data_IF_672382793956
#
_entry.id   IF_672382793956
#
_cell.length_a   1.000
_cell.length_b   1.000
_cell.length_c   1.000
_cell.angle_alpha   90.00
_cell.angle_beta   90.00
_cell.angle_gamma   90.00
#
_symmetry.space_group_name_H-M   'P 1'
#
loop_
_entity.id
_entity.type
_entity.pdbx_description
1 polymer ?
#
# COMPACT_ATOMS: atom_id res chain seq x y z
N UNK A 1 -57.31 11.33 22.94
CA UNK A 1 -56.97 10.86 21.15
C UNK A 1 -55.92 10.45 21.04
N UNK A 2 -55.31 9.50 21.61
CA UNK A 2 -53.88 8.93 22.13
C UNK A 2 -53.67 8.62 20.18
N UNK A 3 -52.37 8.47 19.42
CA UNK A 3 -51.39 8.29 18.78
C UNK A 3 -49.89 8.54 19.06
N UNK A 4 -49.52 7.69 19.87
CA UNK A 4 -48.00 7.01 19.94
C UNK A 4 -47.67 6.99 18.48
N UNK A 5 -46.78 8.12 17.95
CA UNK A 5 -45.74 7.17 17.11
C UNK A 5 -44.57 6.79 17.76
N UNK A 6 -44.49 5.63 18.21
CA UNK A 6 -42.99 4.76 18.31
C UNK A 6 -42.47 4.83 16.94
N UNK A 7 -41.58 5.44 16.55
CA UNK A 7 -40.31 5.30 15.69
C UNK A 7 -38.96 4.78 16.88
N UNK A 8 -39.01 3.62 17.32
CA UNK A 8 -37.48 3.46 17.77
C UNK A 8 -36.77 2.54 16.85
N UNK A 9 -36.04 3.48 15.81
CA UNK A 9 -35.18 3.01 14.89
C UNK A 9 -34.12 2.80 15.76
N UNK A 10 -33.56 1.96 16.37
CA UNK A 10 -32.31 1.40 16.70
C UNK A 10 -30.82 1.98 15.52
N UNK A 11 -30.11 3.09 15.27
CA UNK A 11 -29.46 3.34 14.19
C UNK A 11 -28.93 1.94 14.45
N UNK A 12 -28.49 1.15 13.19
CA UNK A 12 -27.84 0.05 13.37
C UNK A 12 -26.03 0.95 12.64
N UNK A 13 -25.11 0.97 14.05
CA UNK A 13 -24.02 1.09 12.82
C UNK A 13 -22.87 0.12 12.23
N UNK A 14 -22.27 0.15 11.02
CA UNK A 14 -21.57 -0.99 10.84
C UNK A 14 -19.37 -0.07 10.72
N UNK A 15 -18.75 -0.84 11.43
CA UNK A 15 -17.47 -0.29 11.95
C UNK A 15 -16.89 -0.97 11.27
N UNK A 16 -15.59 0.30 10.33
CA UNK A 16 -14.23 -0.99 9.83
C UNK A 16 -13.53 -0.05 10.61
N UNK A 17 -12.54 -0.98 10.87
CA UNK A 17 -11.39 -0.67 11.58
C UNK A 17 -10.21 -1.48 10.72
N UNK A 18 -8.84 -0.49 10.61
CA UNK A 18 -7.88 -0.71 10.33
C UNK A 18 -6.84 -0.41 11.20
N UNK A 19 -6.26 -1.79 11.45
CA UNK A 19 -4.60 -1.35 12.24
C UNK A 19 -3.33 -0.90 11.46
N UNK A 20 -2.69 0.07 11.71
CA UNK A 20 -1.82 0.44 10.94
C UNK A 20 -0.11 1.06 11.66
N UNK A 21 1.08 0.44 11.63
CA UNK A 21 2.19 0.93 12.03
C UNK A 21 3.18 1.61 11.29
N UNK A 22 2.62 2.29 10.11
CA UNK A 22 2.90 3.08 9.35
C UNK A 22 2.50 3.98 8.40
N UNK A 23 2.09 5.15 8.41
CA UNK A 23 0.86 5.79 8.34
C UNK A 23 0.64 5.74 6.55
N UNK A 24 -0.40 5.85 6.34
CA UNK A 24 -0.67 6.12 4.59
C UNK A 24 -1.72 7.48 4.36
N UNK A 25 -1.80 7.70 3.71
CA UNK A 25 -2.73 9.14 3.51
C UNK A 25 -3.74 8.27 2.52
N UNK A 26 -3.47 7.46 2.05
CA UNK A 26 -4.35 6.42 1.49
C UNK A 26 -5.86 5.97 1.78
N UNK A 27 -5.40 6.02 3.56
CA UNK A 27 -6.50 5.39 4.66
C UNK A 27 -7.78 5.76 4.26
N UNK A 28 -8.31 6.98 4.24
CA UNK A 28 -9.51 7.43 3.88
C UNK A 28 -9.89 6.71 2.36
N UNK A 29 -9.25 6.83 1.17
CA UNK A 29 -9.38 5.97 -0.09
C UNK A 29 -9.98 4.02 0.48
N UNK A 30 -9.49 3.58 1.36
CA UNK A 30 -9.55 2.26 1.89
C UNK A 30 -10.74 1.92 2.62
N UNK A 31 -11.10 2.62 3.36
CA UNK A 31 -12.43 2.57 4.09
C UNK A 31 -13.66 2.96 2.80
N UNK A 32 -13.25 3.78 2.19
CA UNK A 32 -14.18 3.85 0.80
C UNK A 32 -14.54 2.71 0.21
N UNK A 33 -13.60 1.68 -0.26
CA UNK A 33 -13.67 0.80 -1.02
C UNK A 33 -14.15 -0.54 -0.44
N UNK A 34 -13.35 -0.18 1.01
CA UNK A 34 -14.40 -1.42 2.06
C UNK A 34 -15.82 -1.41 2.27
N UNK A 35 -15.81 -0.31 2.26
CA UNK A 35 -17.98 -0.03 2.45
C UNK A 35 -18.43 -0.10 1.03
N UNK A 36 -17.87 0.08 0.01
CA UNK A 36 -18.56 -0.38 -1.49
C UNK A 36 -18.44 -1.59 -1.48
N UNK A 37 -17.69 -2.29 -1.34
CA UNK A 37 -17.65 -3.98 -1.31
C UNK A 37 -18.71 -4.52 -0.71
N UNK A 38 -18.63 -3.88 0.45
CA UNK A 38 -20.06 -4.47 1.79
C UNK A 38 -20.90 -4.33 1.08
N UNK A 39 -21.64 -3.02 0.66
CA UNK A 39 -22.46 -2.77 0.38
C UNK A 39 -23.25 -3.26 -1.05
N UNK A 40 -22.40 -3.59 -1.75
CA UNK A 40 -22.68 -4.35 -3.32
C UNK A 40 -23.04 -5.48 -2.58
N UNK A 41 -22.02 -6.86 -1.39
CA UNK A 41 -22.76 -8.04 -0.81
C UNK A 41 -23.67 -7.51 0.10
N UNK A 42 -24.12 -6.51 0.42
CA UNK A 42 -25.38 -6.64 1.60
C UNK A 42 -26.41 -6.32 0.79
N UNK A 43 -26.07 -5.49 -0.40
CA UNK A 43 -27.53 -5.59 -1.20
C UNK A 43 -27.91 -6.45 -1.95
N UNK A 44 -27.08 -7.41 -2.15
CA UNK A 44 -27.16 -9.13 -3.29
C UNK A 44 -27.53 -10.14 -2.66
N UNK A 45 -27.14 -9.99 -0.62
CA UNK A 45 -27.53 -11.00 0.19
C UNK A 45 -28.87 -10.46 0.88
N UNK A 46 -29.56 -9.54 0.69
CA UNK A 46 -30.93 -8.90 1.17
C UNK A 46 -31.86 -8.70 0.36
N UNK A 47 -31.18 -8.96 -1.37
CA UNK A 47 -32.17 -8.59 -2.03
C UNK A 47 -33.12 -7.51 -2.72
N UNK A 48 -32.24 -6.61 -1.90
CA UNK A 48 -32.46 -5.24 -2.21
C UNK A 48 -32.79 -4.62 -3.85
N UNK A 49 -33.66 -4.26 -4.25
CA UNK A 49 -33.50 -3.31 -5.64
C UNK A 49 -33.70 -1.57 -5.41
N UNK A 50 -31.86 -1.89 -5.57
CA UNK A 50 -31.13 -0.35 -5.89
C UNK A 50 -32.08 0.45 -7.09
N UNK A 51 -32.87 -0.23 -8.03
CA UNK A 51 -33.58 0.29 -9.18
C UNK A 51 -34.95 1.24 -8.77
N UNK A 52 -35.45 0.08 -7.31
CA UNK A 52 -36.65 0.69 -6.89
C UNK A 52 -36.68 1.77 -6.18
N UNK A 53 -38.00 2.79 -6.63
CA UNK A 53 -38.24 4.31 -5.99
C UNK A 53 -38.20 4.48 -4.04
N UNK A 54 -38.06 2.95 -3.87
CA UNK A 54 -37.56 3.05 -2.34
C UNK A 54 -36.63 3.00 -2.20
N UNK A 55 -35.99 3.66 -0.86
CA UNK A 55 -34.59 3.59 -0.40
C UNK A 55 -34.06 2.14 -0.21
N UNK A 56 -32.94 2.02 -0.18
CA UNK A 56 -32.47 0.88 0.26
C UNK A 56 -31.69 1.24 1.40
N UNK A 57 -32.62 0.62 2.67
CA UNK A 57 -32.08 0.71 4.29
C UNK A 57 -30.34 0.15 4.06
N UNK A 58 -29.35 1.22 4.70
CA UNK A 58 -27.89 1.21 4.96
C UNK A 58 -27.88 1.06 6.45
N UNK A 59 -26.55 0.58 7.15
CA UNK A 59 -26.37 1.03 8.42
C UNK A 59 -25.19 2.11 7.83
N UNK A 60 -25.16 2.35 9.07
CA UNK A 60 -24.44 3.93 9.45
C UNK A 60 -23.13 3.40 9.48
N UNK A 61 -22.13 3.64 8.18
CA UNK A 61 -20.54 3.39 8.69
C UNK A 61 -20.05 4.02 9.67
N UNK A 62 -18.98 3.76 10.40
CA UNK A 62 -17.75 4.15 11.28
C UNK A 62 -16.72 4.09 11.01
N UNK A 63 -15.97 4.99 10.73
CA UNK A 63 -14.25 4.35 10.46
C UNK A 63 -13.49 4.77 10.92
N UNK A 64 -12.72 3.91 11.34
CA UNK A 64 -11.46 3.79 12.55
C UNK A 64 -9.89 3.35 11.65
N UNK A 65 -8.85 4.08 12.13
CA UNK A 65 -7.91 3.57 12.04
C UNK A 65 -7.09 3.21 13.18
N UNK A 66 -6.92 2.49 13.54
CA UNK A 66 -5.68 2.00 15.17
C UNK A 66 -4.28 2.64 14.47
N UNK A 67 -3.98 3.40 15.26
CA UNK A 67 -2.31 3.94 14.06
C UNK A 67 -1.75 3.46 15.80
N UNK A 68 -0.35 2.31 15.31
CA UNK A 68 0.44 1.84 16.40
C UNK A 68 1.82 2.95 16.17
N UNK A 69 1.97 3.37 15.13
CA UNK A 69 3.13 3.63 14.71
C UNK A 69 3.60 4.54 15.95
N UNK A 70 4.88 5.27 15.69
CA UNK A 70 5.90 5.96 16.70
C UNK A 70 5.57 7.31 16.12
N UNK A 71 5.19 7.94 15.11
CA UNK A 71 5.28 9.10 14.95
C UNK A 71 3.93 10.00 15.19
N UNK A 72 4.01 11.10 15.66
CA UNK A 72 3.14 12.09 16.05
C UNK A 72 2.14 12.72 14.84
N UNK A 73 1.13 12.17 15.34
CA UNK A 73 -0.37 12.25 14.53
C UNK A 73 -1.34 12.91 15.29
N UNK A 74 -1.51 14.58 15.28
CA UNK A 74 -1.90 14.92 16.61
C UNK A 74 -3.64 14.82 16.10
N UNK A 75 -4.05 14.58 14.54
CA UNK A 75 -5.58 14.79 13.98
C UNK A 75 -6.29 13.83 14.80
N UNK A 76 -7.40 14.00 15.35
CA UNK A 76 -8.41 12.82 15.60
C UNK A 76 -9.07 12.25 14.61
N UNK A 77 -9.19 13.19 13.46
CA UNK A 77 -9.84 12.49 12.09
C UNK A 77 -9.13 13.62 11.08
N UNK A 78 -8.96 12.44 9.60
CA UNK A 78 -8.43 12.47 8.39
C UNK A 78 -9.40 12.14 7.34
N UNK A 79 -9.74 13.04 6.26
CA UNK A 79 -11.00 13.38 5.65
C UNK A 79 -10.05 13.19 3.74
N UNK A 80 -11.26 12.32 3.43
CA UNK A 80 -11.21 12.27 2.19
C UNK A 80 -10.15 13.40 1.14
N UNK A 81 -10.93 14.70 1.85
CA UNK A 81 -10.62 15.89 1.17
C UNK A 81 -9.06 16.31 1.55
N UNK A 82 -8.98 15.96 2.58
CA UNK A 82 -7.56 16.70 2.96
C UNK A 82 -6.12 15.75 2.38
N UNK A 83 -6.30 14.60 2.62
CA UNK A 83 -5.66 13.19 1.82
C UNK A 83 -5.37 13.58 0.46
N UNK A 84 -6.73 13.19 -0.21
CA UNK A 84 -7.09 12.45 -1.85
C UNK A 84 -7.30 13.68 -2.40
N UNK A 85 -8.10 14.50 -2.04
CA UNK A 85 -8.45 15.92 -3.05
C UNK A 85 -7.28 16.74 -2.84
N UNK A 86 -6.42 17.18 -1.84
CA UNK A 86 -5.88 18.16 -1.75
C UNK A 86 -6.11 19.35 -1.34
N UNK A 87 -7.18 19.00 -0.19
CA UNK A 87 -7.90 20.07 0.19
C UNK A 87 -9.41 20.55 -0.18
N UNK A 88 -9.66 20.44 -1.90
CA UNK A 88 -10.63 20.75 -2.40
C UNK A 88 -11.94 19.72 -1.70
N UNK A 89 -13.29 20.32 -1.89
CA UNK A 89 -14.56 19.56 -1.41
C UNK A 89 -14.89 19.03 -2.75
N UNK A 90 -15.25 17.71 -1.98
CA UNK A 90 -15.71 16.84 -3.55
C UNK A 90 -17.14 16.50 -3.09
N UNK A 91 -17.56 16.01 -3.97
CA UNK A 91 -19.41 15.53 -3.82
C UNK A 91 -19.27 14.00 -2.75
N UNK A 92 -18.05 13.60 -2.46
CA UNK A 92 -17.65 12.08 -1.69
C UNK A 92 -16.96 12.95 -0.25
N UNK A 93 -17.65 12.28 0.62
CA UNK A 93 -16.93 12.66 2.08
C UNK A 93 -16.65 11.31 2.68
N UNK A 94 -15.32 11.22 3.46
CA UNK A 94 -14.84 10.10 4.05
C UNK A 94 -14.03 10.60 5.23
N UNK A 95 -14.72 10.01 6.38
CA UNK A 95 -14.05 11.12 7.46
C UNK A 95 -13.57 9.52 8.41
N UNK A 96 -12.28 9.30 8.65
CA UNK A 96 -12.16 8.23 9.47
C UNK A 96 -11.16 9.03 10.62
N UNK A 97 -11.66 7.89 12.06
CA UNK A 97 -10.77 8.78 13.09
C UNK A 97 -9.83 7.64 13.71
N UNK A 98 -9.13 8.56 13.73
CA UNK A 98 -7.65 8.25 14.25
C UNK A 98 -7.39 7.91 15.91
N UNK A 99 -7.18 6.54 16.14
CA UNK A 99 -7.05 5.77 17.53
C UNK A 99 -5.60 5.89 17.68
N UNK A 100 -5.55 6.54 18.57
CA UNK A 100 -3.81 6.53 19.28
C UNK A 100 -3.60 6.77 20.31
N UNK A 101 -2.45 6.24 20.91
CA UNK A 101 -1.71 6.05 22.31
C UNK A 101 -2.24 7.37 23.06
N UNK A 102 -3.43 7.07 24.13
CA UNK A 102 -3.53 7.96 25.28
C UNK A 102 -2.87 8.03 26.70
N UNK A 103 -3.17 8.84 27.69
CA UNK A 103 -2.93 8.81 29.45
C UNK A 103 -3.83 7.96 29.56
N UNK A 104 -4.75 7.29 29.19
CA UNK A 104 -5.89 6.68 29.97
C UNK A 104 -5.44 5.06 30.53
N UNK A 105 -4.44 4.49 29.68
CA UNK A 105 -4.05 2.95 29.85
C UNK A 105 -5.26 2.58 29.78
N UNK A 106 -6.36 2.49 28.63
CA UNK A 106 -7.37 1.62 28.80
C UNK A 106 -6.86 0.86 27.44
N UNK A 107 -8.15 0.02 27.05
CA UNK A 107 -8.16 -1.43 26.41
C UNK A 107 -6.97 -0.80 24.96
N UNK A 108 -7.21 0.09 24.28
CA UNK A 108 -6.41 0.84 23.21
C UNK A 108 -5.09 0.72 23.32
N UNK A 109 -4.32 1.37 24.37
CA UNK A 109 -3.69 1.87 24.39
C UNK A 109 -2.54 0.50 25.04
N UNK A 110 -3.06 -0.48 26.00
CA UNK A 110 -2.40 -1.81 26.00
C UNK A 110 -2.44 -2.16 24.50
N UNK A 111 -3.27 -2.32 23.59
CA UNK A 111 -2.95 -2.69 22.19
C UNK A 111 -1.99 -2.32 21.25
N UNK A 112 -1.90 -1.08 21.31
CA UNK A 112 -1.10 -0.55 20.81
C UNK A 112 0.74 -0.40 21.66
N UNK A 113 0.40 -0.37 22.84
CA UNK A 113 1.33 -0.80 23.71
C UNK A 113 2.05 -2.27 22.84
N UNK A 114 1.27 -3.50 23.16
CA UNK A 114 1.67 -4.47 22.77
C UNK A 114 2.31 -4.27 21.36
N UNK A 115 1.52 -4.18 20.21
CA UNK A 115 2.06 -3.89 18.91
C UNK A 115 3.62 -3.16 18.94
N UNK A 116 3.47 -2.30 19.29
CA UNK A 116 4.74 -1.55 19.85
C UNK A 116 5.90 -2.56 20.48
N UNK A 117 6.16 -3.00 21.11
CA UNK A 117 6.44 -4.23 21.88
C UNK A 117 6.89 -5.49 20.97
N UNK A 118 6.43 -5.80 19.72
CA UNK A 118 6.32 -6.97 19.02
C UNK A 118 7.22 -6.82 18.59
N UNK A 119 6.79 -4.94 17.14
CA UNK A 119 8.12 -4.49 16.42
C UNK A 119 9.77 -4.74 16.83
N UNK A 120 9.28 -4.03 18.19
CA UNK A 120 10.93 -3.99 18.77
C UNK A 120 11.53 -5.51 19.16
N UNK A 121 10.59 -6.39 19.97
CA UNK A 121 11.36 -7.37 19.94
C UNK A 121 11.58 -8.16 18.46
N UNK A 122 10.40 -8.34 17.37
CA UNK A 122 10.85 -9.00 15.99
C UNK A 122 12.13 -7.92 15.64
N UNK A 123 12.31 -6.86 15.11
CA UNK A 123 13.23 -6.03 14.98
C UNK A 123 14.94 -6.58 15.74
N UNK A 124 14.74 -6.70 17.19
CA UNK A 124 16.04 -7.18 18.04
C UNK A 124 15.71 -9.02 17.85
N UNK A 125 15.32 -9.60 17.84
CA UNK A 125 15.29 -11.00 17.95
C UNK A 125 15.19 -11.94 16.55
N UNK A 126 14.46 -11.00 15.36
CA UNK A 126 14.24 -11.61 14.25
C UNK A 126 12.76 -12.27 14.89
N UNK A 127 11.97 -12.85 14.12
CA UNK A 127 10.56 -13.23 13.72
C UNK A 127 10.84 -14.95 14.57
N UNK A 128 11.33 -15.12 16.11
CA UNK A 128 11.69 -16.71 16.09
C UNK A 128 10.64 -16.31 17.46
N UNK A 129 10.68 -18.09 18.01
CA UNK A 129 9.88 -18.29 19.08
C UNK A 129 10.49 -17.08 20.24
N UNK A 130 11.95 -17.16 20.46
CA UNK A 130 12.56 -16.55 21.59
C UNK A 130 11.68 -14.89 21.38
N UNK A 131 11.68 -14.25 20.60
CA UNK A 131 10.95 -13.51 20.29
C UNK A 131 9.82 -13.21 20.62
N UNK A 132 8.49 -14.07 20.49
CA UNK A 132 7.06 -14.45 20.80
C UNK A 132 7.39 -14.29 22.42
N UNK A 133 8.48 -15.50 22.59
CA UNK A 133 8.16 -15.70 24.65
C UNK A 133 8.85 -14.33 25.14
N UNK A 134 9.68 -13.58 24.50
CA UNK A 134 10.02 -12.34 25.17
C UNK A 134 8.79 -11.30 25.11
N UNK A 135 8.11 -11.15 24.11
CA UNK A 135 7.00 -10.15 23.81
C UNK A 135 6.09 -10.57 24.81
N UNK A 136 4.97 -11.89 24.89
CA UNK A 136 4.65 -12.33 26.25
C UNK A 136 4.81 -11.79 27.41
N UNK A 137 6.13 -12.66 27.68
CA UNK A 137 6.82 -11.87 29.12
C UNK A 137 6.79 -10.58 29.65
N UNK A 138 7.41 -9.96 28.48
CA UNK A 138 7.40 -8.04 28.61
C UNK A 138 6.38 -7.74 28.66
N UNK A 139 5.03 -8.16 27.87
CA UNK A 139 3.69 -7.32 28.03
C UNK A 139 2.73 -8.06 29.56
N UNK A 140 3.35 -9.20 29.95
CA UNK A 140 2.51 -9.21 31.32
C UNK A 140 3.51 -8.77 32.56
N UNK A 141 4.78 -8.76 32.64
CA UNK A 141 5.54 -8.11 33.44
C UNK A 141 5.37 -6.23 33.54
N UNK A 142 4.85 -5.58 32.68
CA UNK A 142 4.51 -4.46 32.52
C UNK A 142 3.00 -4.18 32.95
N UNK A 143 2.19 -5.47 32.77
CA UNK A 143 0.52 -4.83 33.01
C UNK A 143 0.18 -5.18 31.87
N UNK A 144 0.08 -4.85 30.70
CA UNK A 144 0.06 -4.93 29.28
C UNK A 144 -0.59 -6.36 28.57
N UNK A 145 -2.20 -5.86 28.41
CA UNK A 145 -2.96 -7.28 28.13
C UNK A 145 -2.86 -8.35 28.93
N UNK A 146 -2.32 -8.06 30.03
CA UNK A 146 -1.99 -8.97 31.58
C UNK A 146 -2.84 -10.31 31.20
N UNK A 147 -4.26 -9.86 31.79
CA UNK A 147 -5.04 -11.12 32.46
C UNK A 147 -5.38 -11.99 30.86
N UNK A 148 -5.46 -11.27 29.67
CA UNK A 148 -5.64 -12.05 28.29
C UNK A 148 -4.77 -13.00 28.41
N UNK A 149 -3.69 -12.21 28.29
CA UNK A 149 -1.64 -12.82 27.93
C UNK A 149 -1.86 -14.41 28.88
N UNK A 150 -1.91 -14.09 30.04
CA UNK A 150 -1.89 -15.07 31.06
C UNK A 150 -2.92 -16.26 30.75
N UNK A 151 -4.45 -15.45 30.38
CA UNK A 151 -5.40 -17.07 29.63
C UNK A 151 -5.47 -17.19 28.53
N UNK A 152 -4.36 -16.93 27.84
CA UNK A 152 -4.36 -16.99 26.14
C UNK A 152 -3.14 -17.37 25.52
N UNK A 153 -2.73 -17.54 26.54
CA UNK A 153 -0.84 -17.76 26.21
C UNK A 153 -0.30 -18.83 24.73
N UNK A 154 -1.23 -19.94 25.08
CA UNK A 154 -0.79 -20.99 23.84
C UNK A 154 -1.17 -20.42 22.96
N UNK A 155 -2.43 -19.85 22.74
CA UNK A 155 -3.04 -19.22 21.39
C UNK A 155 -2.39 -18.38 20.95
N UNK A 156 -2.06 -17.52 21.87
CA UNK A 156 -1.09 -16.11 21.14
C UNK A 156 0.08 -16.77 20.65
N UNK A 157 0.83 -17.46 21.49
CA UNK A 157 1.98 -18.02 21.27
C UNK A 157 1.79 -18.58 19.18
N UNK A 158 0.76 -19.61 19.15
CA UNK A 158 0.91 -20.40 17.95
C UNK A 158 0.87 -18.95 16.75
N UNK A 159 -0.52 -18.02 17.20
CA UNK A 159 -0.58 -17.66 16.19
C UNK A 159 0.22 -16.47 15.95
N UNK A 160 1.07 -16.02 16.86
CA UNK A 160 2.42 -15.36 15.99
C UNK A 160 3.31 -15.87 15.62
N UNK A 161 3.33 -17.49 16.21
CA UNK A 161 4.69 -18.78 15.56
C UNK A 161 3.87 -18.53 13.29
N UNK A 162 2.52 -18.50 13.65
CA UNK A 162 2.15 -18.60 12.24
C UNK A 162 2.20 -17.43 11.67
N UNK A 163 1.64 -16.29 11.97
CA UNK A 163 2.26 -15.25 11.42
C UNK A 163 3.52 -14.99 10.73
N UNK A 164 4.50 -15.25 12.14
CA UNK A 164 5.86 -14.83 11.99
C UNK A 164 6.75 -15.75 10.26
N UNK A 165 6.01 -16.63 10.44
CA UNK A 165 6.35 -17.88 9.18
C UNK A 165 6.20 -17.29 7.91
N UNK A 166 4.62 -16.65 7.98
CA UNK A 166 4.08 -16.55 7.02
C UNK A 166 4.66 -14.86 6.36
N UNK A 167 4.75 -14.35 7.31
CA UNK A 167 6.05 -12.95 6.65
C UNK A 167 6.91 -13.18 6.83
N UNK A 168 7.88 -14.04 7.10
CA UNK A 168 9.33 -14.57 6.99
C UNK A 168 8.78 -14.63 5.31
N UNK A 169 8.21 -15.60 5.40
CA UNK A 169 7.98 -16.26 3.64
C UNK A 169 7.53 -15.06 2.48
N UNK A 170 6.56 -14.37 3.06
CA UNK A 170 6.22 -13.07 2.12
C UNK A 170 7.22 -12.46 1.86
N UNK A 171 8.19 -11.51 2.64
CA UNK A 171 9.15 -11.00 2.27
C UNK A 171 10.05 -11.50 2.13
N UNK A 172 10.65 -13.02 1.87
CA UNK A 172 11.49 -13.69 1.24
C UNK A 172 11.23 -13.55 -0.49
N UNK A 173 10.02 -14.02 -0.75
CA UNK A 173 9.11 -14.13 -2.02
C UNK A 173 9.18 -12.74 -2.55
N UNK A 174 8.95 -11.77 -1.99
CA UNK A 174 9.04 -10.02 -2.29
C UNK A 174 10.16 -9.71 -2.85
N UNK A 175 11.71 -10.02 -1.46
CA UNK A 175 12.79 -9.50 -1.65
C UNK A 175 13.84 -10.66 -3.65
N UNK A 176 13.18 -11.94 -4.14
CA UNK A 176 13.24 -12.70 -4.93
C UNK A 176 12.74 -11.77 -5.92
N UNK A 177 11.75 -11.33 -6.10
CA UNK A 177 10.57 -10.96 -7.25
C UNK A 177 11.36 -9.03 -7.45
N UNK A 178 11.60 -8.16 -6.32
CA UNK A 178 12.14 -7.56 -6.40
C UNK A 178 13.98 -7.14 -7.11
N UNK A 179 14.81 -8.72 -6.62
CA UNK A 179 15.87 -8.72 -7.37
C UNK A 179 15.76 -9.31 -8.74
N UNK A 180 14.97 -10.07 -8.92
CA UNK A 180 14.93 -10.70 -10.36
C UNK A 180 14.43 -9.54 -11.48
N UNK A 181 13.84 -8.43 -11.19
CA UNK A 181 13.32 -7.40 -11.73
C UNK A 181 14.20 -6.18 -12.12
N UNK A 182 15.23 -6.11 -10.72
CA UNK A 182 16.28 -5.33 -10.44
C UNK A 182 17.37 -5.84 -11.58
N UNK A 183 17.79 -7.11 -11.75
CA UNK A 183 18.35 -7.68 -12.54
C UNK A 183 18.28 -7.62 -14.19
N UNK A 184 16.68 -8.03 -14.82
CA UNK A 184 16.10 -7.89 -15.76
C UNK A 184 16.25 -6.04 -16.06
N UNK A 185 16.00 -4.97 -15.65
CA UNK A 185 15.90 -3.69 -15.81
C UNK A 185 17.25 -3.74 -16.21
N UNK A 186 18.43 -4.17 -15.39
CA UNK A 186 19.75 -3.66 -15.92
C UNK A 186 20.10 -4.51 -17.09
N UNK A 187 19.54 -5.25 -17.87
CA UNK A 187 20.00 -6.01 -18.45
C UNK A 187 18.91 -5.79 -19.80
N UNK A 188 17.69 -5.25 -19.75
CA UNK A 188 17.27 -4.10 -20.91
C UNK A 188 17.87 -3.19 -20.75
N UNK A 189 18.35 -2.46 -20.01
CA UNK A 189 19.00 -0.65 -20.12
C UNK A 189 20.31 -1.23 -20.65
N UNK A 190 20.91 -2.31 -20.50
CA UNK A 190 22.42 -2.64 -21.34
C UNK A 190 22.48 -2.69 -22.58
N UNK A 191 21.02 -3.89 -22.63
CA UNK A 191 20.83 -3.80 -24.38
C UNK A 191 20.58 -2.24 -25.12
N UNK A 192 19.64 -1.78 -24.51
CA UNK A 192 19.21 -0.67 -25.10
C UNK A 192 20.47 0.55 -25.11
N UNK A 193 21.12 1.09 -24.42
CA UNK A 193 22.17 1.67 -24.20
C UNK A 193 23.26 1.42 -25.22
N UNK A 194 23.57 -0.19 -25.40
CA UNK A 194 24.26 -0.95 -26.52
C UNK A 194 23.81 -0.34 -28.27
N UNK A 195 22.31 -0.19 -28.03
CA UNK A 195 21.91 -0.01 -29.07
C UNK A 195 21.96 1.49 -29.63
N UNK A 196 21.38 2.61 -28.23
CA UNK A 196 21.78 3.81 -28.80
C UNK A 196 23.40 4.56 -28.79
N UNK A 197 24.15 3.35 -28.20
CA UNK A 197 25.58 3.90 -28.15
C UNK A 197 26.28 3.32 -29.77
N UNK A 198 25.46 2.23 -30.41
CA UNK A 198 25.74 1.78 -31.78
C UNK A 198 25.48 2.73 -32.45
N UNK A 199 24.32 3.31 -32.40
CA UNK A 199 23.18 4.55 -33.03
C UNK A 199 24.17 5.77 -33.45
N UNK A 200 24.59 6.12 -32.08
CA UNK A 200 25.56 7.62 -31.97
C UNK A 200 26.67 7.32 -32.61
N UNK A 201 27.47 5.89 -32.70
CA UNK A 201 28.82 5.58 -33.14
C UNK A 201 28.30 6.21 -34.77
N UNK A 202 27.52 4.86 -35.18
CA UNK A 202 27.21 5.66 -36.76
C UNK A 202 27.07 6.72 -37.30
N UNK A 203 26.18 7.55 -36.39
CA UNK A 203 25.88 8.74 -37.08
C UNK A 203 27.23 9.63 -36.69
N UNK A 204 28.07 9.52 -35.50
CA UNK A 204 29.53 10.57 -35.85
C UNK A 204 30.20 9.52 -36.79
N UNK A 205 30.47 8.65 -36.92
CA UNK A 205 31.54 7.90 -38.32
C UNK A 205 30.83 8.60 -39.69
N UNK A 206 29.60 8.65 -40.21
CA UNK A 206 28.94 9.07 -41.13
C UNK A 206 29.36 10.61 -41.05
N UNK A 207 29.17 11.34 -39.88
CA UNK A 207 29.06 12.78 -40.25
C UNK A 207 30.70 13.00 -40.69
N UNK A 208 31.61 12.01 -40.14
CA UNK A 208 33.07 12.30 -40.25
C UNK A 208 33.43 12.40 -41.58
N UNK A 209 32.71 11.69 -41.90
CA UNK A 209 33.50 10.68 -43.80
C UNK A 209 32.70 11.82 -44.24
N UNK A 210 31.42 12.78 -44.19
CA UNK A 210 30.92 13.28 -45.25
C UNK A 210 32.18 15.09 -45.17
N UNK A 211 31.76 15.32 -43.95
CA UNK A 211 32.84 16.29 -43.68
C UNK A 211 34.20 16.25 -44.01
N UNK A 212 34.95 14.70 -44.26
CA UNK A 212 36.25 14.78 -44.61
C UNK A 212 36.68 14.36 -45.97
N UNK A 213 35.77 13.83 -46.60
CA UNK A 213 35.65 13.38 -47.98
C UNK A 213 35.00 14.10 -48.81
N UNK A 214 34.05 15.25 -48.60
CA UNK A 214 32.56 15.63 -49.11
C UNK A 214 31.86 15.01 -49.96
N UNK A 215 31.15 14.19 -48.95
CA UNK A 215 30.33 13.08 -49.60
C UNK A 215 28.98 12.84 -49.19
N UNK A 216 28.16 12.32 -49.75
CA UNK A 216 27.05 12.64 -49.03
C UNK A 216 26.56 11.83 -48.33
N UNK A 217 25.56 11.32 -47.35
CA UNK A 217 25.32 11.00 -46.31
C UNK A 217 24.60 8.83 -46.61
N UNK A 218 24.16 8.93 -48.03
CA UNK A 218 24.39 7.42 -48.80
C UNK A 218 25.37 7.13 -48.52
N UNK A 219 26.17 7.83 -49.57
CA UNK A 219 28.08 7.34 -49.94
C UNK A 219 28.59 6.73 -48.77
N UNK A 220 28.53 7.58 -47.66
CA UNK A 220 29.13 7.35 -46.40
C UNK A 220 28.13 6.17 -45.83
N UNK A 221 27.40 6.07 -45.34
CA UNK A 221 26.46 4.89 -45.22
C UNK A 221 27.39 3.59 -45.99
N UNK A 222 26.86 3.95 -47.25
CA UNK A 222 27.35 2.33 -47.88
C UNK A 222 28.95 1.92 -48.14
N UNK A 223 29.31 3.48 -47.88
CA UNK A 223 31.63 3.40 -47.55
C UNK A 223 31.30 2.16 -46.21
N UNK A 224 30.04 2.91 -44.85
CA UNK A 224 30.40 2.10 -43.94
C UNK A 224 30.17 0.91 -43.40
N UNK A 225 29.34 0.50 -45.58
CA UNK A 225 28.36 -1.44 -45.12
C UNK A 225 27.44 -1.08 -44.43
N UNK A 226 27.13 -0.48 -44.10
CA UNK A 226 24.77 0.12 -43.16
C UNK A 226 24.55 -1.15 -44.78
N UNK A 227 23.58 -1.74 -43.97
CA UNK A 227 22.78 -2.25 -45.44
C UNK A 227 21.36 -1.57 -45.70
N UNK A 228 21.20 -1.47 -46.96
CA UNK A 228 20.00 -0.20 -47.56
C UNK A 228 18.95 -0.41 -46.54
N UNK A 229 18.19 -1.23 -46.20
CA UNK A 229 17.17 -1.52 -44.98
C UNK A 229 17.01 -0.59 -44.12
N UNK A 230 18.11 -0.24 -43.49
CA UNK A 230 18.75 0.68 -42.01
C UNK A 230 18.67 1.79 -42.25
N UNK A 231 18.56 2.36 -43.59
CA UNK A 231 19.13 3.85 -43.89
C UNK A 231 18.57 4.94 -43.45
N UNK A 232 17.14 4.47 -43.44
CA UNK A 232 15.74 4.89 -42.68
C UNK A 232 16.19 5.73 -41.22
N UNK A 233 16.94 4.22 -40.31
CA UNK A 233 16.91 4.75 -39.43
C UNK A 233 18.00 5.72 -38.67
N UNK A 234 18.81 6.39 -39.86
CA UNK A 234 19.90 7.18 -39.60
C UNK A 234 19.73 8.74 -40.64
N UNK A 235 19.19 8.66 -41.91
CA UNK A 235 19.07 9.36 -43.07
C UNK A 235 18.20 10.66 -42.43
N UNK A 236 17.29 10.64 -41.54
CA UNK A 236 16.46 11.63 -41.27
C UNK A 236 17.36 12.64 -39.67
N UNK A 237 18.28 12.03 -39.18
CA UNK A 237 19.02 12.32 -38.24
C UNK A 237 20.43 12.47 -38.44
N UNK A 238 20.67 12.61 -40.08
CA UNK A 238 21.94 13.16 -40.56
C UNK A 238 21.63 14.54 -41.52
N UNK A 239 20.57 14.84 -41.62
CA UNK A 239 20.14 16.38 -42.30
C UNK A 239 20.43 17.61 -41.70
#
# INVERSE_FOLDING_TARGET
MIWHFLWGLTAIFLFFCEAQSIWSENICYRHLEYFVEWTHKYIVDNKYNIYSRKAVPLPVPQFYVVYTGKDEHPEEYITLRDTNFGGVCGGVEVKVKVLHMSDENNILDQYIKFARISDEQVKEKGRTKEAIESIIKICIENDILKEFLESKRSEVTDMLDILFDQEYVTEAYGHELLEEGRKEGRKEGRKEGRKEGREEGILTMVKNLMQSLSITAEKALEMLRIPKGEWNEYLPKLS
#
